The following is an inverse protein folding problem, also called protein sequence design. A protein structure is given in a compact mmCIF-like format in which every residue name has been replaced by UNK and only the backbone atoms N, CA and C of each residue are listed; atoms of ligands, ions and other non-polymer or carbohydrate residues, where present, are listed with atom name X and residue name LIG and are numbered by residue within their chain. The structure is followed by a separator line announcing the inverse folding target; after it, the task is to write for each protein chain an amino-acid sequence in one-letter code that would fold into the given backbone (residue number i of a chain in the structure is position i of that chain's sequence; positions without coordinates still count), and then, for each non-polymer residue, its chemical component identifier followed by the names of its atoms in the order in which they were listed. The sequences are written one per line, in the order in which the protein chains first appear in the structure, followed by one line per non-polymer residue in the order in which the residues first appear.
data_IF_169838273893
#
_entry.id   IF_169838273893
#
_cell.length_a   1.000
_cell.length_b   1.000
_cell.length_c   1.000
_cell.angle_alpha   90.00
_cell.angle_beta   90.00
_cell.angle_gamma   90.00
#
_symmetry.space_group_name_H-M   'P 1'
#
loop_
_entity.id
_entity.type
_entity.pdbx_description
1 polymer ?
#
# COMPACT_ATOMS: atom_id res chain seq x y z
N UNK A 1 2.05 -2.66 -16.18
CA UNK A 1 1.04 -3.51 -15.01
C UNK A 1 0.52 -5.02 -16.15
N UNK A 2 -0.52 -4.95 -17.36
CA UNK A 2 -1.03 -5.66 -17.96
C UNK A 2 -0.12 -7.08 -18.06
N UNK A 3 1.10 -7.14 -18.70
CA UNK A 3 1.48 -8.36 -19.17
C UNK A 3 2.04 -9.14 -17.76
N UNK A 4 2.80 -8.26 -17.07
CA UNK A 4 3.18 -8.60 -15.85
C UNK A 4 2.31 -9.48 -14.65
N UNK A 5 1.12 -8.72 -14.70
CA UNK A 5 -0.21 -9.58 -14.04
C UNK A 5 -0.36 -10.36 -14.50
N UNK A 6 -0.57 -10.91 -15.53
CA UNK A 6 -0.67 -12.49 -16.38
C UNK A 6 0.17 -13.16 -16.48
N UNK A 7 1.67 -12.44 -16.62
CA UNK A 7 2.51 -13.66 -15.88
C UNK A 7 2.86 -14.04 -14.77
N UNK A 8 2.85 -13.09 -13.47
CA UNK A 8 2.84 -13.72 -12.57
C UNK A 8 2.07 -14.27 -11.75
N UNK A 9 0.46 -13.76 -11.33
CA UNK A 9 -0.52 -14.17 -11.27
C UNK A 9 -1.52 -15.53 -11.53
N UNK A 10 -1.63 -16.51 -10.86
CA UNK A 10 -2.08 -17.89 -11.67
C UNK A 10 -3.46 -17.54 -12.19
N UNK A 11 -4.04 -18.64 -12.71
CA UNK A 11 -5.20 -18.79 -13.17
C UNK A 11 -6.22 -18.37 -12.28
N UNK A 12 -5.86 -19.68 -11.46
CA UNK A 12 -7.28 -19.86 -10.33
C UNK A 12 -7.09 -18.95 -8.94
N UNK A 13 -6.42 -17.92 -9.14
CA UNK A 13 -6.35 -16.96 -8.08
C UNK A 13 -8.18 -16.42 -8.28
N UNK A 14 -8.97 -15.90 -7.70
CA UNK A 14 -9.66 -14.81 -7.94
C UNK A 14 -9.48 -13.47 -8.40
N UNK A 15 -9.25 -13.44 -9.38
CA UNK A 15 -9.12 -11.68 -9.59
C UNK A 15 -10.15 -10.61 -9.82
N UNK A 16 -10.62 -11.17 -10.28
CA UNK A 16 -12.05 -10.53 -10.51
C UNK A 16 -12.78 -9.92 -8.87
N UNK A 17 -12.72 -10.96 -7.97
CA UNK A 17 -13.22 -10.66 -6.75
C UNK A 17 -12.05 -9.13 -5.95
N UNK A 18 -10.50 -10.11 -6.21
CA UNK A 18 -9.86 -8.89 -5.53
C UNK A 18 -10.01 -7.61 -6.23
N UNK A 19 -10.36 -7.46 -7.57
CA UNK A 19 -10.25 -5.82 -7.98
C UNK A 19 -11.20 -5.40 -7.57
N UNK A 20 -12.52 -6.52 -7.57
CA UNK A 20 -13.87 -5.89 -6.72
C UNK A 20 -13.86 -5.06 -5.35
N UNK A 21 -13.25 -5.74 -4.72
CA UNK A 21 -13.23 -5.61 -3.25
C UNK A 21 -12.40 -4.11 -2.93
N UNK A 22 -11.22 -4.38 -4.39
CA UNK A 22 -10.27 -2.94 -3.82
C UNK A 22 -10.50 -1.85 -4.51
N UNK A 23 -11.28 -2.05 -5.55
CA UNK A 23 -12.23 -0.70 -6.00
C UNK A 23 -12.90 -0.43 -5.25
N UNK A 24 -14.18 -0.82 -4.23
CA UNK A 24 -14.88 -0.29 -3.45
C UNK A 24 -14.01 0.29 -2.48
N UNK A 25 -13.22 -0.22 -1.81
CA UNK A 25 -12.26 0.81 -0.94
C UNK A 25 -11.35 1.95 -1.29
N UNK A 26 -10.98 1.79 -2.57
CA UNK A 26 -10.92 2.76 -3.33
C UNK A 26 -11.33 4.12 -3.94
N UNK A 27 -12.94 3.40 -4.24
CA UNK A 27 -13.78 4.72 -4.71
C UNK A 27 -14.12 5.00 -3.12
N UNK A 28 -14.34 4.41 -1.57
CA UNK A 28 -14.57 4.81 -0.86
C UNK A 28 -13.64 6.07 -0.53
N UNK A 29 -12.46 5.85 -0.47
CA UNK A 29 -11.31 6.37 0.00
C UNK A 29 -11.52 7.84 -0.58
N UNK A 30 -10.79 8.87 0.41
CA UNK A 30 -10.65 10.37 0.04
C UNK A 30 -9.13 10.47 -0.54
N UNK A 31 -9.07 11.40 -1.79
CA UNK A 31 -7.81 12.06 -2.46
C UNK A 31 -6.73 12.77 -1.74
N UNK A 32 -7.61 13.42 -0.88
CA UNK A 32 -6.97 14.56 -0.33
C UNK A 32 -5.63 14.07 0.06
N UNK A 33 -5.09 14.81 0.26
CA UNK A 33 -3.25 14.43 0.88
C UNK A 33 -2.91 13.23 -0.09
N UNK A 34 -3.23 12.53 -0.81
CA UNK A 34 -2.97 11.33 -1.55
C UNK A 34 -2.81 11.74 -3.17
N UNK A 35 -2.12 12.27 -4.06
CA UNK A 35 -1.87 12.65 -5.04
C UNK A 35 -1.04 11.45 -5.94
N UNK A 36 -0.64 10.72 -5.42
CA UNK A 36 -0.47 8.98 -6.12
C UNK A 36 -1.50 8.32 -6.46
N UNK A 37 -2.13 8.39 -5.42
CA UNK A 37 -3.40 7.49 -5.26
C UNK A 37 -4.99 8.33 -6.56
N UNK A 38 -4.42 9.39 -6.35
CA UNK A 38 -5.63 9.94 -7.43
C UNK A 38 -4.92 9.82 -8.71
N UNK A 39 -3.75 10.49 -9.06
CA UNK A 39 -3.20 9.68 -10.39
C UNK A 39 -3.80 8.23 -10.78
N UNK A 40 -3.31 7.03 -9.92
CA UNK A 40 -3.79 5.94 -10.30
C UNK A 40 -5.21 5.79 -10.20
N UNK A 41 -6.15 6.37 -9.71
CA UNK A 41 -7.52 6.31 -10.05
C UNK A 41 -7.93 7.00 -10.87
N UNK A 42 -7.39 8.01 -12.08
CA UNK A 42 -7.39 8.72 -13.02
C UNK A 42 -6.92 8.12 -14.28
N UNK A 43 -5.98 6.78 -13.81
CA UNK A 43 -5.35 6.26 -15.09
C UNK A 43 -6.41 5.27 -15.92
N UNK A 44 -6.37 4.98 -17.10
CA UNK A 44 -7.73 3.58 -17.87
C UNK A 44 -7.37 2.46 -16.88
N UNK A 45 -8.86 2.33 -16.84
CA UNK A 45 -8.33 0.74 -15.83
C UNK A 45 -8.41 -0.64 -16.94
N UNK A 46 -7.50 -1.69 -16.76
CA UNK A 46 -7.81 -2.31 -17.81
C UNK A 46 -8.36 -3.33 -17.65
N UNK A 47 -9.40 -3.52 -18.89
CA UNK A 47 -10.06 -4.94 -18.88
C UNK A 47 -9.71 -6.06 -18.46
N UNK A 48 -8.77 -6.52 -18.60
CA UNK A 48 -8.39 -8.16 -18.31
C UNK A 48 -8.36 -8.21 -16.51
N UNK A 49 -8.95 -9.31 -16.21
CA UNK A 49 -9.50 -9.12 -14.56
C UNK A 49 -7.84 -9.34 -13.80
N UNK A 50 -7.31 -9.17 -14.12
CA UNK A 50 -5.28 -9.80 -13.62
C UNK A 50 -4.89 -8.69 -13.13
N UNK A 51 -5.49 -8.23 -14.21
CA UNK A 51 -4.81 -6.56 -14.36
C UNK A 51 -4.93 -5.48 -13.94
N UNK A 52 -6.43 -5.63 -13.66
CA UNK A 52 -7.58 -4.75 -12.82
C UNK A 52 -7.14 -5.07 -11.32
N UNK A 53 -7.12 -6.11 -10.97
CA UNK A 53 -6.61 -6.41 -9.68
C UNK A 53 -5.17 -5.64 -9.09
N UNK A 54 -4.49 -5.79 -10.32
CA UNK A 54 -3.14 -5.55 -9.98
C UNK A 54 -3.00 -4.20 -10.09
N UNK A 55 -4.12 -3.44 -10.38
CA UNK A 55 -4.09 -2.03 -11.18
C UNK A 55 -4.81 -0.94 -9.63
N UNK A 56 -6.05 -1.99 -8.94
CA UNK A 56 -6.28 -1.63 -8.04
C UNK A 56 -5.66 -1.62 -6.84
N UNK A 57 -4.85 -2.69 -6.56
CA UNK A 57 -4.07 -2.94 -5.29
C UNK A 57 -3.00 -1.97 -5.49
N UNK A 58 -2.27 -1.51 -6.29
CA UNK A 58 -1.46 -0.47 -6.62
C UNK A 58 -1.66 1.00 -6.25
N UNK A 59 -2.77 1.19 -6.67
CA UNK A 59 -3.94 2.55 -6.16
C UNK A 59 -3.85 2.19 -4.30
N UNK A 60 -3.99 1.52 -4.05
CA UNK A 60 -4.36 0.87 -2.48
C UNK A 60 -3.07 1.32 -1.73
N UNK A 61 -2.30 0.57 -2.44
CA UNK A 61 -1.00 0.76 -1.99
C UNK A 61 -0.05 2.38 -1.51
N UNK A 62 -0.48 3.00 -3.11
CA UNK A 62 -0.05 4.51 -2.68
C UNK A 62 -0.72 5.13 -2.27
N UNK A 63 -2.36 5.02 -1.49
CA UNK A 63 -3.04 5.60 -0.36
C UNK A 63 -2.38 5.36 0.53
N UNK A 64 -2.04 3.93 1.20
CA UNK A 64 -1.60 3.85 2.23
C UNK A 64 -0.08 4.43 2.40
N UNK A 65 0.48 4.49 1.50
CA UNK A 65 1.98 5.46 1.40
C UNK A 65 1.87 7.13 1.94
N UNK A 66 0.70 7.43 0.90
CA UNK A 66 0.22 8.82 1.26
C UNK A 66 -0.09 8.67 2.98
N UNK A 67 -0.93 8.16 3.24
CA UNK A 67 -1.08 8.42 4.34
C UNK A 67 -0.08 8.24 5.73
N UNK A 68 0.35 7.37 5.42
CA UNK A 68 1.97 6.90 6.06
C UNK A 68 2.92 7.59 6.26
N UNK A 69 2.94 8.55 5.04
CA UNK A 69 4.40 9.65 4.50
C UNK A 69 3.68 10.71 5.62
N UNK A 70 2.29 11.00 6.05
CA UNK A 70 1.83 12.03 6.77
C UNK A 70 1.88 11.74 8.12
N UNK A 71 1.62 10.27 8.62
CA UNK A 71 1.91 10.01 9.96
C UNK A 71 3.18 9.91 10.47
N UNK A 72 4.02 9.39 9.52
CA UNK A 72 5.19 9.45 10.29
C UNK A 72 5.72 11.19 10.09
N UNK A 73 5.44 11.71 9.68
CA UNK A 73 6.01 13.40 9.87
C UNK A 73 5.01 13.95 10.58
N UNK A 74 3.74 13.62 10.96
CA UNK A 74 3.17 14.17 12.56
C UNK A 74 3.83 14.13 13.50
N UNK A 75 4.07 12.62 13.38
CA UNK A 75 5.02 12.01 14.71
C UNK A 75 6.53 12.64 15.38
N UNK A 76 6.84 13.49 14.18
CA UNK A 76 8.03 14.11 14.29
C UNK A 76 9.29 13.13 13.54
N UNK A 77 8.88 12.32 12.89
CA UNK A 77 10.03 11.40 12.85
C UNK A 77 10.46 11.94 11.07
N UNK A 78 11.92 12.15 11.13
CA UNK A 78 12.62 12.53 10.01
C UNK A 78 12.80 11.74 8.73
N UNK A 79 12.29 11.84 7.63
CA UNK A 79 12.44 10.65 6.44
C UNK A 79 13.72 10.16 6.43
N UNK A 80 15.40 10.38 7.48
CA UNK A 80 16.08 9.65 7.24
C UNK A 80 15.83 8.53 8.06
N UNK A 81 15.38 8.90 9.29
CA UNK A 81 15.57 7.92 10.39
C UNK A 81 14.27 7.27 10.07
N UNK A 82 13.23 7.28 9.28
CA UNK A 82 12.28 6.22 8.67
C UNK A 82 13.19 5.57 7.99
N UNK A 83 13.64 5.80 6.70
CA UNK A 83 14.18 4.86 6.52
C UNK A 83 15.07 3.99 6.85
N UNK A 84 16.26 4.81 7.73
CA UNK A 84 17.04 4.45 8.64
C UNK A 84 16.28 2.93 9.32
N UNK A 85 15.15 3.13 9.72
CA UNK A 85 14.72 2.24 11.01
C UNK A 85 14.00 0.70 9.94
N UNK A 86 13.08 1.27 8.90
CA UNK A 86 12.57 0.23 8.55
C UNK A 86 12.82 -0.66 7.29
N UNK A 87 14.13 0.35 6.20
CA UNK A 87 14.99 -0.33 5.02
C UNK A 87 16.17 0.30 5.19
N UNK A 88 16.84 0.14 6.13
CA UNK A 88 17.85 0.69 6.16
C UNK A 88 18.98 0.19 5.06
N UNK A 89 18.80 -0.81 4.15
CA UNK A 89 19.31 -1.48 2.96
C UNK A 89 19.08 -0.27 1.69
N UNK A 90 18.16 0.74 1.78
CA UNK A 90 17.42 1.88 0.78
C UNK A 90 18.55 3.31 0.90
N UNK A 91 19.10 2.84 2.15
CA UNK A 91 19.74 4.17 2.46
C UNK A 91 20.38 5.25 1.59
N UNK A 92 21.69 4.23 1.30
CA UNK A 92 22.16 5.33 0.25
C UNK A 92 22.08 4.81 -1.53
N UNK A 93 20.67 3.68 -1.65
CA UNK A 93 20.20 4.10 -3.26
C UNK A 93 19.33 5.61 -2.95
N UNK A 94 18.72 6.18 -2.07
CA UNK A 94 18.34 7.76 -1.63
C UNK A 94 19.37 8.34 -1.39
N UNK A 95 20.68 8.22 -1.45
CA UNK A 95 21.89 8.80 -1.42
C UNK A 95 22.26 9.29 -0.24
N UNK A 96 21.90 9.15 0.79
CA UNK A 96 22.37 9.45 2.69
C UNK A 96 23.32 9.01 2.55
N UNK A 97 24.66 9.96 2.64
CA UNK A 97 25.56 9.25 3.33
C UNK A 97 25.77 8.74 5.02
N UNK A 98 26.88 7.87 5.35
CA UNK A 98 26.99 7.90 6.66
C UNK A 98 27.19 9.05 7.55
N UNK A 99 27.06 9.39 8.97
CA UNK A 99 26.52 8.50 9.90
C UNK A 99 25.13 8.14 9.54
N UNK A 100 24.46 7.98 10.04
CA UNK A 100 22.92 7.21 10.14
C UNK A 100 22.14 7.34 11.44
N UNK A 101 21.18 8.30 11.51
CA UNK A 101 20.73 8.34 12.62
C UNK A 101 20.43 7.33 13.53
N UNK A 102 20.33 7.03 14.76
CA UNK A 102 19.89 5.96 15.56
C UNK A 102 18.52 5.94 15.64
N UNK A 103 18.05 4.48 15.21
CA UNK A 103 16.82 4.14 14.96
C UNK A 103 16.02 3.67 16.19
N UNK A 104 17.17 3.79 17.55
CA UNK A 104 16.26 3.57 18.55
C UNK A 104 14.91 4.77 19.29
N UNK A 105 15.53 5.73 19.33
CA UNK A 105 14.72 7.35 19.88
C UNK A 105 13.49 6.95 18.58
N UNK A 106 13.26 6.66 17.62
CA UNK A 106 12.18 6.68 16.53
C UNK A 106 11.34 5.19 16.77
N UNK A 107 11.49 4.25 17.99
CA UNK A 107 10.99 3.37 18.41
C UNK A 107 9.39 3.49 18.21
N UNK A 108 9.27 4.15 19.45
CA UNK A 108 7.77 4.67 19.75
C UNK A 108 6.67 5.80 18.57
N UNK A 109 7.62 7.09 18.30
CA UNK A 109 7.32 7.47 17.05
C UNK A 109 6.43 7.12 16.35
N UNK A 110 7.44 5.70 15.57
CA UNK A 110 7.01 5.10 14.45
C UNK A 110 5.26 4.18 14.42
N UNK A 111 5.87 3.47 15.87
CA UNK A 111 4.58 2.92 16.41
C UNK A 111 3.23 3.91 16.22
N UNK A 112 3.43 4.86 16.80
CA UNK A 112 2.32 5.82 16.57
C UNK A 112 2.21 6.23 15.31
N UNK A 113 2.71 6.18 14.55
CA UNK A 113 2.50 6.24 12.79
C UNK A 113 1.58 4.85 12.38
N UNK A 114 2.20 4.09 12.73
CA UNK A 114 1.26 2.57 12.03
C UNK A 114 0.17 3.09 12.45
N UNK A 115 -0.15 3.11 13.87
CA UNK A 115 -1.61 3.25 14.43
C UNK A 115 -2.39 4.13 13.73
N UNK A 116 -1.84 5.65 13.16
CA UNK A 116 -2.32 6.70 12.72
C UNK A 116 -2.72 6.65 11.15
N UNK A 117 -2.00 5.51 10.95
CA UNK A 117 -1.73 5.21 9.19
C UNK A 117 -3.28 4.31 9.56
N UNK A 118 -2.86 3.01 10.46
CA UNK A 118 -4.11 2.54 10.47
C UNK A 118 -5.77 3.35 10.50
N UNK A 119 -5.58 4.20 11.35
CA UNK A 119 -7.18 4.92 11.77
C UNK A 119 -7.57 6.18 10.52
N UNK A 120 -6.31 6.25 9.93
CA UNK A 120 -6.56 7.36 8.93
C UNK A 120 -7.11 6.48 7.34
N UNK A 121 -6.99 5.12 7.38
CA UNK A 121 -7.21 4.44 6.16
C UNK A 121 -8.51 3.46 6.33
N UNK A 122 -8.97 3.10 8.11
CA UNK A 122 -10.13 2.54 8.60
C UNK A 122 -11.48 3.07 7.85
N UNK A 123 -11.58 4.70 7.61
CA UNK A 123 -13.11 4.44 7.34
C UNK A 123 -13.60 4.23 5.42
N UNK A 124 -12.23 4.39 4.67
CA UNK A 124 -12.26 3.48 3.65
C UNK A 124 -12.47 2.20 3.35
N UNK A 125 -11.99 1.47 4.47
CA UNK A 125 -12.42 0.12 4.85
C UNK A 125 -13.69 -0.19 5.04
N UNK A 126 -14.63 1.01 5.92
CA UNK A 126 -16.20 0.10 5.98
C UNK A 126 -17.03 0.27 5.00
N UNK A 127 -16.66 0.59 3.73
CA UNK A 127 -17.14 0.22 2.29
C UNK A 127 -17.04 -1.19 2.85
N UNK A 128 -16.80 -2.06 3.16
CA UNK A 128 -16.57 -3.51 3.16
C UNK A 128 -16.82 -4.07 4.42
N UNK A 129 -18.12 -5.36 4.38
CA UNK A 129 -18.19 -6.00 5.55
C UNK A 129 -17.20 -6.51 5.89
N UNK A 130 -16.89 -7.24 7.22
CA UNK A 130 -16.12 -7.50 8.06
C UNK A 130 -15.37 -9.17 7.59
N UNK A 131 -16.72 -9.98 6.78
CA UNK A 131 -15.87 -11.27 6.03
C UNK A 131 -15.31 -10.79 4.74
N UNK A 132 -15.56 -9.60 4.09
CA UNK A 132 -15.29 -8.96 2.91
C UNK A 132 -13.68 -8.34 3.24
N UNK A 133 -13.73 -7.65 4.18
CA UNK A 133 -12.32 -7.56 4.64
C UNK A 133 -11.38 -8.79 5.04
N UNK A 134 -11.92 -9.63 5.00
CA UNK A 134 -10.69 -10.89 5.84
C UNK A 134 -10.30 -11.68 4.42
N UNK A 135 -11.61 -11.39 3.56
CA UNK A 135 -11.12 -12.14 2.28
C UNK A 135 -10.57 -11.05 1.28
N UNK A 136 -10.61 -9.60 1.39
CA UNK A 136 -9.64 -8.93 0.46
C UNK A 136 -8.24 -9.52 1.26
N UNK A 137 -8.16 -9.73 2.56
CA UNK A 137 -6.63 -9.97 2.85
C UNK A 137 -5.95 -11.45 2.47
N UNK A 138 -6.74 -12.51 2.69
CA UNK A 138 -6.74 -13.34 1.86
C UNK A 138 -6.37 -13.33 0.09
N UNK A 139 -6.96 -12.76 -0.48
CA UNK A 139 -6.75 -12.58 -1.71
C UNK A 139 -5.28 -11.71 -2.27
N UNK A 140 -5.34 -10.92 -1.61
CA UNK A 140 -4.20 -10.00 -1.65
C UNK A 140 -2.57 -10.61 -0.93
N UNK A 141 -2.63 -11.34 -0.23
CA UNK A 141 -2.15 -12.38 -0.08
C UNK A 141 -1.40 -13.74 -0.69
N UNK A 142 -2.34 -14.04 -1.26
CA UNK A 142 -2.67 -15.36 -2.24
C UNK A 142 -1.89 -14.32 -3.40
N UNK A 143 -2.22 -13.52 -3.79
CA UNK A 143 -1.32 -12.47 -5.33
C UNK A 143 0.54 -11.73 -4.32
N UNK A 144 0.27 -11.75 -3.64
CA UNK A 144 1.61 -11.51 -3.15
C UNK A 144 2.60 -12.84 -3.09
N UNK A 145 2.36 -13.80 -2.53
CA UNK A 145 2.85 -14.79 -2.32
C UNK A 145 3.30 -15.17 -3.85
N UNK A 146 2.51 -14.99 -5.03
CA UNK A 146 2.01 -15.71 -6.33
C UNK A 146 3.63 -14.66 -7.02
N UNK A 147 3.54 -13.65 -6.70
CA UNK A 147 4.35 -12.35 -7.04
C UNK A 147 5.88 -12.20 -6.58
N UNK A 148 5.85 -12.93 -5.59
CA UNK A 148 7.73 -13.33 -4.83
C UNK A 148 7.93 -14.33 -5.00
N UNK A 149 7.47 -15.92 -5.21
CA UNK A 149 7.67 -17.04 -5.32
C UNK A 149 8.35 -17.43 -6.79
N UNK A 150 8.24 -15.95 -7.65
CA UNK A 150 8.53 -16.33 -9.15
C UNK A 150 10.27 -15.53 -9.40
#
# INVERSE_FOLDING_TARGET
AHRWAEEKLPDDLPADRLAELAGRVGDAASVAAAPLFAGWRDLPEPAAPKALAIHRVNALRELRGAMHGAAVLTQGVHPHAAVARRTPYMLEVFGWAPPHPDKDPVREPWAAAQEATERALAPAYEALSPAERAELVELVDAAQAAATGS
#
